data_IF_411660577415
#
_entry.id   IF_411660577415
#
_cell.length_a   1.000
_cell.length_b   1.000
_cell.length_c   1.000
_cell.angle_alpha   90.00
_cell.angle_beta   90.00
_cell.angle_gamma   90.00
#
_symmetry.space_group_name_H-M   'P 1'
#
loop_
_entity.id
_entity.type
_entity.pdbx_description
1 polymer ?
#
# COMPACT_ATOMS: atom_id res chain seq x y z
N UNK A 1 -4.77 3.07 22.02
CA UNK A 1 -4.63 1.91 21.64
C UNK A 1 -5.72 1.02 21.76
N UNK A 2 -6.67 0.40 20.20
CA UNK A 2 -7.66 -0.20 21.16
C UNK A 2 -7.77 -0.97 19.57
N UNK A 3 -7.03 -1.16 18.64
CA UNK A 3 -7.11 -2.06 17.08
C UNK A 3 -7.06 -3.49 17.69
N UNK A 4 -6.56 -4.20 18.34
CA UNK A 4 -7.12 -5.86 18.97
C UNK A 4 -8.39 -5.84 19.35
N UNK A 5 -9.11 -5.11 19.44
CA UNK A 5 -10.67 -5.30 19.63
C UNK A 5 -11.32 -5.34 18.50
N UNK A 6 -10.84 -4.52 17.68
CA UNK A 6 -11.62 -4.13 15.96
C UNK A 6 -11.66 -5.15 15.18
N UNK A 7 -10.26 -5.48 15.31
CA UNK A 7 -10.04 -6.92 14.67
C UNK A 7 -10.88 -7.89 14.93
N UNK A 8 -10.97 -8.44 16.48
CA UNK A 8 -11.65 -9.64 16.84
C UNK A 8 -13.22 -9.39 16.15
N UNK A 9 -13.68 -8.37 16.54
CA UNK A 9 -15.36 -8.13 15.84
C UNK A 9 -15.19 -8.43 14.41
N UNK A 10 -14.29 -7.77 13.63
CA UNK A 10 -13.96 -8.20 12.05
C UNK A 10 -14.27 -9.55 12.05
N UNK A 11 -12.93 -9.86 12.61
CA UNK A 11 -12.42 -11.53 12.39
C UNK A 11 -14.08 -12.70 12.78
N UNK A 12 -14.74 -12.45 13.69
CA UNK A 12 -15.87 -12.92 14.29
C UNK A 12 -17.19 -13.01 13.01
N UNK A 13 -17.33 -11.44 12.45
CA UNK A 13 -18.36 -11.46 11.68
C UNK A 13 -18.16 -12.35 10.22
N UNK A 14 -17.12 -12.39 9.77
CA UNK A 14 -16.40 -12.75 8.98
C UNK A 14 -16.73 -14.01 8.91
N UNK A 15 -16.36 -14.97 10.10
CA UNK A 15 -16.48 -16.40 10.24
C UNK A 15 -18.04 -16.45 10.43
N UNK A 16 -18.38 -15.94 11.06
CA UNK A 16 -19.85 -15.99 11.24
C UNK A 16 -21.31 -14.83 11.01
N UNK A 17 -21.04 -14.92 9.88
CA UNK A 17 -22.08 -13.45 9.14
C UNK A 17 -23.73 -13.37 9.59
N UNK A 18 -24.27 -14.56 9.97
CA UNK A 18 -25.68 -14.55 10.52
C UNK A 18 -25.92 -13.76 11.89
N UNK A 19 -24.45 -13.87 13.13
CA UNK A 19 -24.75 -12.96 14.07
C UNK A 19 -24.97 -11.85 14.14
N UNK A 20 -25.81 -11.44 15.04
CA UNK A 20 -25.99 -9.68 15.19
C UNK A 20 -25.16 -9.28 16.31
N UNK A 21 -25.07 -8.00 15.55
CA UNK A 21 -23.89 -7.08 16.58
C UNK A 21 -24.28 -7.86 18.16
N UNK A 22 -25.13 -7.53 18.29
CA UNK A 22 -25.65 -7.79 20.09
C UNK A 22 -24.58 -8.91 20.34
N UNK A 23 -24.92 -9.91 19.51
CA UNK A 23 -24.24 -11.54 19.96
C UNK A 23 -23.26 -11.51 19.83
N UNK A 24 -22.22 -10.69 18.81
CA UNK A 24 -21.10 -10.29 19.04
C UNK A 24 -20.16 -9.78 19.97
N UNK A 25 -21.09 -8.75 20.23
CA UNK A 25 -20.46 -7.60 22.02
C UNK A 25 -20.22 -8.59 22.91
N UNK A 26 -21.68 -8.93 23.10
CA UNK A 26 -21.48 -10.78 24.10
C UNK A 26 -20.33 -11.31 24.39
N UNK A 27 -20.07 -12.00 23.20
CA UNK A 27 -19.48 -13.07 23.06
C UNK A 27 -18.02 -12.18 23.90
N UNK A 28 -17.12 -10.71 23.21
CA UNK A 28 -16.32 -10.22 23.48
C UNK A 28 -16.30 -9.10 24.43
N UNK A 29 -17.72 -9.11 25.50
CA UNK A 29 -17.28 -8.48 26.44
C UNK A 29 -17.46 -6.86 26.25
N UNK A 30 -18.06 -6.38 25.15
CA UNK A 30 -17.82 -5.28 24.59
C UNK A 30 -19.39 -4.43 24.37
N UNK A 31 -19.39 -3.18 24.05
CA UNK A 31 -20.75 -2.33 23.85
C UNK A 31 -21.17 -2.87 22.59
N UNK A 32 -22.48 -3.27 22.07
CA UNK A 32 -23.17 -3.31 20.73
C UNK A 32 -22.74 -2.30 20.03
N UNK A 33 -22.80 -0.64 20.53
CA UNK A 33 -22.42 0.10 19.35
C UNK A 33 -20.74 0.08 19.25
N UNK A 34 -20.02 -0.08 20.41
CA UNK A 34 -18.55 -0.54 19.56
C UNK A 34 -18.73 -1.58 18.47
N UNK A 35 -19.28 -2.62 18.28
CA UNK A 35 -19.59 -3.65 16.95
C UNK A 35 -19.97 -3.23 15.76
N UNK A 36 -21.24 -1.96 16.27
CA UNK A 36 -21.76 -1.31 15.20
C UNK A 36 -20.61 -0.15 14.21
N UNK A 37 -20.09 0.78 14.80
CA UNK A 37 -19.02 1.13 14.81
C UNK A 37 -17.36 0.89 13.99
N UNK A 38 -17.08 -0.80 14.41
CA UNK A 38 -16.37 -1.58 14.06
C UNK A 38 -16.54 -1.95 12.32
N UNK A 39 -17.91 -2.48 12.65
CA UNK A 39 -18.19 -3.12 11.31
C UNK A 39 -18.60 -1.57 10.56
N UNK A 40 -18.96 -0.69 10.50
CA UNK A 40 -19.20 0.78 9.82
C UNK A 40 -18.25 1.42 9.09
N UNK A 41 -16.82 1.36 9.84
CA UNK A 41 -15.64 1.25 10.09
C UNK A 41 -15.00 0.77 8.80
N UNK A 42 -15.48 -0.64 8.45
CA UNK A 42 -15.33 -1.54 7.14
C UNK A 42 -15.83 -1.39 5.98
N UNK A 43 -16.48 -0.02 5.63
CA UNK A 43 -16.73 0.42 5.01
C UNK A 43 -16.03 1.70 4.32
N UNK A 44 -14.49 1.60 5.20
CA UNK A 44 -13.14 2.03 4.31
C UNK A 44 -12.19 0.91 4.21
N UNK A 45 -12.53 0.79 3.34
CA UNK A 45 -11.88 -0.22 2.74
C UNK A 45 -10.26 0.24 2.85
N UNK A 46 -9.23 -0.09 4.15
CA UNK A 46 -7.62 0.52 4.15
C UNK A 46 -7.10 -0.55 3.09
N UNK A 47 -7.69 -0.75 2.24
CA UNK A 47 -6.53 -1.85 1.21
C UNK A 47 -5.55 -0.35 1.20
N UNK A 48 -4.52 -0.92 1.71
CA UNK A 48 -3.52 -0.42 1.37
C UNK A 48 -2.96 -0.95 -0.21
N UNK A 49 -3.72 -0.85 -1.43
CA UNK A 49 -3.36 -1.22 -2.39
C UNK A 49 -2.35 -0.38 -2.77
N UNK A 50 -0.82 -0.78 -3.47
CA UNK A 50 0.10 -0.12 -3.70
C UNK A 50 -0.52 1.50 -4.45
N UNK A 51 -0.22 2.32 -4.26
CA UNK A 51 -0.72 3.81 -4.84
C UNK A 51 -0.43 3.43 -6.08
N UNK A 52 -1.75 3.22 -6.85
CA UNK A 52 -2.21 3.04 -8.38
C UNK A 52 -1.53 4.63 -8.75
N UNK A 53 -0.30 4.31 -9.56
CA UNK A 53 0.75 5.43 -9.75
C UNK A 53 -1.09 5.97 -11.26
N UNK A 54 -0.94 6.83 -11.59
CA UNK A 54 -1.78 7.46 -13.30
C UNK A 54 -1.22 7.00 -14.30
N UNK A 55 -1.61 7.17 -15.17
CA UNK A 55 -0.86 7.15 -16.44
C UNK A 55 -0.05 8.39 -16.63
N UNK A 56 -0.92 9.74 -16.14
CA UNK A 56 -0.44 10.65 -16.38
C UNK A 56 0.91 10.87 -15.33
N UNK A 57 0.47 10.67 -14.03
CA UNK A 57 2.03 10.85 -13.04
C UNK A 57 3.19 9.83 -13.57
N UNK A 58 3.11 8.35 -14.13
CA UNK A 58 4.24 7.69 -15.10
C UNK A 58 4.94 8.51 -16.28
N UNK A 59 4.04 9.12 -16.95
CA UNK A 59 4.44 9.67 -18.08
C UNK A 59 5.56 11.05 -17.63
N UNK A 60 4.80 11.56 -16.66
CA UNK A 60 5.55 12.76 -16.26
C UNK A 60 6.90 12.23 -15.37
N UNK A 61 6.82 11.17 -14.47
CA UNK A 61 7.98 9.83 -14.08
C UNK A 61 8.89 9.77 -15.33
N UNK A 62 8.46 9.22 -16.45
CA UNK A 62 9.25 9.01 -17.94
C UNK A 62 10.17 10.28 -18.04
N UNK A 63 9.34 11.32 -18.05
CA UNK A 63 9.97 12.68 -18.61
C UNK A 63 10.88 12.84 -18.16
N UNK A 64 11.04 13.32 -16.93
CA UNK A 64 11.88 13.88 -16.03
C UNK A 64 13.03 12.72 -15.80
N UNK A 65 12.50 11.09 -16.04
CA UNK A 65 14.08 10.64 -16.13
C UNK A 65 14.85 10.68 -17.10
N UNK A 66 14.48 10.76 -18.89
CA UNK A 66 14.72 10.94 -19.69
C UNK A 66 15.65 12.24 -19.82
N UNK A 67 15.13 13.47 -19.35
CA UNK A 67 15.87 14.57 -18.90
C UNK A 67 17.03 14.34 -18.36
N UNK A 68 17.07 13.85 -17.05
CA UNK A 68 18.49 12.68 -16.10
C UNK A 68 19.14 11.90 -16.94
N UNK A 69 18.52 11.27 -17.71
CA UNK A 69 19.49 10.46 -18.46
C UNK A 69 20.45 11.51 -19.65
N UNK A 70 19.71 12.58 -20.28
CA UNK A 70 20.40 13.33 -21.37
C UNK A 70 21.73 13.68 -20.47
N UNK A 71 21.80 14.12 -19.45
CA UNK A 71 22.09 15.31 -18.53
C UNK A 71 23.32 14.57 -17.97
N UNK A 72 23.71 13.27 -17.10
CA UNK A 72 24.10 12.43 -17.01
C UNK A 72 24.74 11.81 -18.31
N UNK A 73 24.57 11.60 -19.31
CA UNK A 73 25.26 11.36 -20.71
C UNK A 73 26.15 11.86 -20.59
N UNK A 74 25.57 13.19 -21.03
CA UNK A 74 26.50 14.58 -21.49
C UNK A 74 27.94 14.90 -20.26
N UNK A 75 27.10 14.69 -19.20
CA UNK A 75 28.16 14.92 -17.75
C UNK A 75 29.44 14.03 -17.80
N UNK A 76 29.20 12.51 -18.01
CA UNK A 76 30.18 11.81 -18.12
C UNK A 76 30.16 11.25 -19.49
N UNK A 77 30.70 11.76 -20.67
CA UNK A 77 30.42 11.31 -21.78
C UNK A 77 30.35 9.94 -22.15
N UNK A 78 29.29 9.26 -21.47
CA UNK A 78 28.81 8.39 -21.94
C UNK A 78 27.36 8.06 -22.84
N UNK A 79 26.95 7.29 -23.56
CA UNK A 79 25.68 6.68 -24.08
C UNK A 79 24.27 6.88 -23.19
N UNK A 80 23.37 7.89 -23.73
CA UNK A 80 21.96 7.40 -22.53
C UNK A 80 22.02 6.04 -22.66
N UNK A 81 21.82 5.13 -23.21
CA UNK A 81 21.92 4.04 -23.24
C UNK A 81 22.09 3.70 -21.71
N UNK A 82 24.00 3.70 -21.92
CA UNK A 82 24.55 2.98 -20.86
C UNK A 82 24.25 3.67 -19.53
N UNK A 83 24.07 5.03 -19.66
CA UNK A 83 22.97 5.62 -17.92
C UNK A 83 22.02 4.64 -17.68
N UNK A 84 21.06 4.70 -19.04
CA UNK A 84 19.67 3.51 -18.32
C UNK A 84 19.93 2.29 -17.95
N UNK A 85 21.14 1.33 -18.28
CA UNK A 85 21.64 0.30 -17.69
C UNK A 85 22.25 0.25 -16.63
N UNK A 86 22.94 1.40 -16.19
CA UNK A 86 23.51 1.66 -14.59
C UNK A 86 22.06 1.71 -14.01
N UNK A 87 21.15 2.71 -13.97
CA UNK A 87 19.93 3.12 -13.39
C UNK A 87 19.39 1.55 -12.82
N UNK A 88 18.66 0.75 -14.00
CA UNK A 88 18.13 -0.40 -14.11
C UNK A 88 18.76 -1.60 -12.88
N UNK A 89 19.61 -1.82 -13.12
CA UNK A 89 20.97 -2.51 -12.34
C UNK A 89 20.88 -2.15 -10.68
N UNK A 90 21.15 -0.48 -10.49
CA UNK A 90 21.50 -0.07 -9.05
C UNK A 90 19.91 -0.06 -8.46
N UNK A 91 18.76 -0.22 -9.41
CA UNK A 91 17.06 0.32 -8.69
C UNK A 91 16.67 -1.46 -8.63
N UNK A 92 17.17 -2.67 -9.23
CA UNK A 92 17.37 -3.68 -8.70
C UNK A 92 17.91 -4.02 -7.66
N UNK A 93 19.40 -3.41 -7.55
CA UNK A 93 19.90 -4.13 -6.15
C UNK A 93 18.79 -3.59 -4.84
N UNK A 94 18.83 -1.94 -4.70
CA UNK A 94 18.07 -1.23 -3.64
C UNK A 94 16.55 -2.15 -3.25
N UNK A 95 15.73 -2.64 -4.46
CA UNK A 95 14.37 -3.10 -4.74
C UNK A 95 15.19 -4.62 -3.42
N UNK A 96 16.43 -5.24 -3.78
CA UNK A 96 16.58 -6.23 -3.24
C UNK A 96 17.18 -5.97 -1.74
N UNK A 97 17.73 -5.24 -1.76
CA UNK A 97 18.17 -4.64 -0.08
C UNK A 97 16.94 -4.49 0.71
N UNK A 98 16.00 -3.88 0.22
CA UNK A 98 14.77 -3.62 0.63
C UNK A 98 13.41 -4.84 1.27
N UNK A 99 14.00 -5.82 0.64
CA UNK A 99 13.21 -6.73 0.66
C UNK A 99 13.87 -7.99 1.28
N UNK A 100 14.80 -7.84 1.71
CA UNK A 100 15.81 -8.56 2.63
C UNK A 100 15.51 -8.08 4.02
#
# INVERSE_FOLDING_TARGET
>A
MSEPLCDRIVALRTRAPHLSSGKIAAALGCRPEYVRVALKRRHMPMTMQPPIVSEAVRRAILASLAGFQAEAAQRYRVSPQQVAVVLVKELRRQLAETAA
#
